data_IF_188232592930
#
_entry.id   IF_188232592930
#
_cell.length_a   1.000
_cell.length_b   1.000
_cell.length_c   1.000
_cell.angle_alpha   90.00
_cell.angle_beta   90.00
_cell.angle_gamma   90.00
#
_symmetry.space_group_name_H-M   'P 1'
#
loop_
_entity.id
_entity.type
_entity.pdbx_description
1 polymer ?
#
# COMPACT_ATOMS: atom_id res chain seq x y z
N UNK A 1 -21.42 8.85 11.85
CA UNK A 1 -20.07 9.33 10.72
C UNK A 1 -18.66 8.59 11.06
N UNK A 2 -18.39 9.81 11.75
CA UNK A 2 -16.87 9.93 12.04
C UNK A 2 -16.44 8.21 12.98
N UNK A 3 -17.29 8.28 13.82
CA UNK A 3 -17.20 6.85 14.88
C UNK A 3 -17.12 5.44 14.27
N UNK A 4 -17.96 5.60 13.21
CA UNK A 4 -17.76 4.22 12.42
C UNK A 4 -16.40 4.34 11.41
N UNK A 5 -16.14 5.46 10.66
CA UNK A 5 -14.54 5.18 10.00
C UNK A 5 -13.87 5.22 11.28
N UNK A 6 -13.51 5.74 12.75
CA UNK A 6 -13.02 5.29 13.81
C UNK A 6 -13.00 4.09 13.75
N UNK A 7 -13.94 3.19 14.08
CA UNK A 7 -14.06 1.63 14.41
C UNK A 7 -13.52 0.81 13.28
N UNK A 8 -13.69 1.52 12.06
CA UNK A 8 -13.22 0.71 10.83
C UNK A 8 -11.65 0.65 10.55
N UNK A 9 -11.45 1.74 10.59
CA UNK A 9 -9.69 1.72 10.58
C UNK A 9 -9.23 1.24 11.81
N UNK A 10 -9.82 1.36 13.08
CA UNK A 10 -9.01 0.43 14.11
C UNK A 10 -9.37 -0.72 13.89
N UNK A 11 -10.17 -1.77 13.52
CA UNK A 11 -10.31 -2.77 12.88
C UNK A 11 -9.17 -2.90 11.53
N UNK A 12 -8.78 -2.08 10.66
CA UNK A 12 -7.74 -2.31 9.67
C UNK A 12 -6.74 -2.83 10.42
N UNK A 13 -6.64 -1.74 11.13
CA UNK A 13 -5.38 -1.19 12.26
C UNK A 13 -4.90 -2.81 13.06
N UNK A 14 -5.81 -3.25 14.15
CA UNK A 14 -5.95 -4.55 14.36
C UNK A 14 -5.89 -5.88 13.10
N UNK A 15 -6.37 -5.89 12.34
CA UNK A 15 -6.00 -6.61 11.23
C UNK A 15 -4.43 -6.74 10.53
N UNK A 16 -3.82 -5.70 10.30
CA UNK A 16 -2.96 -5.51 10.11
C UNK A 16 -1.69 -6.00 10.48
N UNK A 17 -1.50 -5.64 12.15
CA UNK A 17 -0.74 -5.84 13.48
C UNK A 17 -0.31 -7.09 13.08
N UNK A 18 -2.15 -8.59 13.42
CA UNK A 18 -2.33 -9.50 13.74
C UNK A 18 -1.81 -10.51 12.32
N UNK A 19 -1.68 -9.71 10.77
CA UNK A 19 -1.05 -10.49 9.54
C UNK A 19 0.51 -10.61 9.39
N UNK A 20 0.70 -9.57 10.60
CA UNK A 20 2.11 -10.00 10.63
C UNK A 20 2.65 -11.60 11.42
N UNK A 21 2.40 -11.42 12.83
CA UNK A 21 2.09 -12.93 13.42
C UNK A 21 1.56 -14.10 12.28
N UNK A 22 0.78 -13.56 11.60
CA UNK A 22 0.03 -14.91 10.88
C UNK A 22 1.22 -15.33 9.85
N UNK A 23 1.35 -14.00 9.02
CA UNK A 23 2.77 -14.43 8.13
C UNK A 23 3.56 -15.29 8.59
N UNK A 24 4.21 -14.93 10.49
CA UNK A 24 5.62 -15.95 10.51
C UNK A 24 5.26 -17.06 10.79
N UNK A 25 3.52 -17.47 11.68
CA UNK A 25 3.61 -18.53 12.19
C UNK A 25 3.15 -19.59 11.04
N UNK A 26 2.36 -19.12 10.22
CA UNK A 26 2.18 -19.57 8.54
C UNK A 26 3.34 -20.32 7.91
N UNK A 27 4.18 -19.45 7.99
CA UNK A 27 5.49 -20.21 7.51
C UNK A 27 6.48 -20.72 8.34
N UNK A 28 6.43 -20.51 9.05
CA UNK A 28 6.81 -21.75 10.03
C UNK A 28 6.22 -23.24 10.02
N UNK A 29 4.70 -23.08 10.09
CA UNK A 29 4.03 -24.05 9.94
C UNK A 29 4.08 -24.72 8.79
N UNK A 30 4.56 -24.14 7.29
CA UNK A 30 4.90 -24.41 6.13
C UNK A 30 6.19 -25.26 6.29
N UNK A 31 7.35 -24.60 6.64
CA UNK A 31 8.63 -25.14 6.73
C UNK A 31 8.49 -26.62 7.25
N UNK A 32 7.69 -26.34 8.70
CA UNK A 32 7.58 -27.67 9.67
C UNK A 32 7.32 -29.06 8.61
N UNK A 33 5.59 -28.73 7.92
CA UNK A 33 4.92 -29.47 7.23
C UNK A 33 6.07 -30.23 6.55
N UNK A 34 7.09 -29.60 5.74
CA UNK A 34 7.89 -29.74 4.19
C UNK A 34 9.41 -30.86 5.32
N UNK A 35 9.44 -29.97 6.86
CA UNK A 35 10.56 -30.69 7.14
C UNK A 35 10.33 -32.07 7.84
N UNK A 36 8.98 -32.34 7.85
CA UNK A 36 8.54 -33.57 8.61
C UNK A 36 8.64 -34.32 8.13
N UNK A 37 8.56 -34.49 6.22
CA UNK A 37 8.56 -35.50 5.23
C UNK A 37 8.99 -36.51 5.04
N UNK A 38 8.95 -37.24 4.67
CA UNK A 38 10.30 -38.38 4.51
C UNK A 38 11.17 -38.45 3.25
N UNK A 39 12.20 -38.47 3.60
CA UNK A 39 13.12 -37.87 2.41
C UNK A 39 12.93 -37.78 0.99
N UNK A 40 12.50 -38.86 0.49
CA UNK A 40 11.72 -39.27 -0.44
C UNK A 40 11.16 -38.34 -1.01
N UNK A 41 9.78 -38.12 -0.36
CA UNK A 41 9.24 -36.67 -0.39
C UNK A 41 9.98 -35.72 -0.67
N UNK A 42 10.53 -35.10 0.17
CA UNK A 42 11.32 -34.02 0.26
C UNK A 42 12.13 -33.76 -1.01
N UNK A 43 12.93 -34.48 -1.55
CA UNK A 43 13.29 -34.35 -3.08
C UNK A 43 12.66 -34.55 -4.08
N UNK A 44 11.55 -35.55 -4.33
CA UNK A 44 10.35 -35.15 -5.10
C UNK A 44 9.80 -33.77 -5.01
N UNK A 45 9.42 -33.13 -3.88
CA UNK A 45 9.26 -31.57 -3.57
C UNK A 45 10.35 -30.62 -4.03
N UNK A 46 11.48 -30.90 -3.80
CA UNK A 46 12.83 -30.18 -4.13
C UNK A 46 12.95 -30.29 -5.80
N UNK A 47 12.42 -30.97 -6.71
CA UNK A 47 12.48 -31.10 -8.39
C UNK A 47 11.27 -30.23 -8.41
N UNK A 48 9.64 -30.69 -8.33
CA UNK A 48 8.66 -30.05 -8.20
C UNK A 48 8.83 -28.41 -8.13
N UNK A 49 8.74 -28.27 -6.74
CA UNK A 49 9.14 -27.01 -6.43
C UNK A 49 10.16 -26.16 -7.22
N UNK A 50 11.22 -26.55 -7.76
CA UNK A 50 12.31 -26.16 -8.86
C UNK A 50 11.65 -25.94 -9.94
N UNK A 51 10.82 -26.50 -10.98
CA UNK A 51 10.13 -26.95 -12.23
C UNK A 51 8.52 -25.58 -11.97
N UNK A 52 7.91 -25.64 -10.80
CA UNK A 52 7.10 -24.51 -10.77
C UNK A 52 7.80 -23.12 -10.61
N UNK A 53 9.27 -23.05 -9.92
CA UNK A 53 9.84 -21.67 -10.35
C UNK A 53 10.19 -21.84 -11.79
N UNK A 54 10.89 -22.32 -12.52
CA UNK A 54 11.05 -21.78 -13.76
C UNK A 54 9.74 -21.82 -14.36
N UNK A 55 8.54 -22.12 -14.03
CA UNK A 55 7.29 -21.90 -15.32
C UNK A 55 6.57 -20.57 -14.66
N UNK A 56 6.57 -20.15 -13.75
CA UNK A 56 6.61 -19.25 -12.87
C UNK A 56 7.36 -17.90 -13.98
N UNK A 57 8.99 -18.10 -13.95
CA UNK A 57 9.94 -17.21 -14.47
C UNK A 57 9.40 -17.03 -16.17
N UNK A 58 9.52 -17.95 -16.31
CA UNK A 58 9.43 -18.09 -18.29
C UNK A 58 8.11 -17.13 -17.92
N UNK A 59 6.56 -17.46 -17.23
CA UNK A 59 5.28 -16.55 -17.71
C UNK A 59 5.63 -14.94 -17.25
N UNK A 60 6.50 -15.05 -16.16
CA UNK A 60 6.71 -13.09 -15.83
C UNK A 60 7.47 -12.71 -16.95
N UNK A 61 8.01 -13.55 -17.93
CA UNK A 61 9.14 -13.02 -19.00
C UNK A 61 7.80 -12.73 -19.93
N UNK A 62 7.54 -13.54 -20.46
CA UNK A 62 6.04 -13.63 -21.71
C UNK A 62 5.25 -12.23 -21.38
N UNK A 63 5.25 -12.30 -20.25
CA UNK A 63 4.06 -10.80 -19.95
C UNK A 63 4.69 -9.31 -19.72
N UNK A 64 6.24 -9.47 -19.65
CA UNK A 64 7.08 -8.43 -19.56
C UNK A 64 6.97 -8.06 -20.74
N UNK A 65 7.44 -9.11 -22.10
CA UNK A 65 7.23 -9.05 -23.66
C UNK A 65 6.27 -7.96 -23.99
N UNK A 66 4.81 -8.88 -23.43
CA UNK A 66 3.87 -8.46 -23.89
C UNK A 66 3.71 -6.77 -23.55
N UNK A 67 3.94 -6.39 -22.44
CA UNK A 67 3.82 -5.23 -22.01
C UNK A 67 4.61 -4.25 -22.67
N UNK A 68 5.72 -4.73 -22.98
CA UNK A 68 6.47 -4.06 -23.85
C UNK A 68 6.56 -3.82 -25.11
N UNK A 69 5.98 -4.85 -25.78
CA UNK A 69 5.17 -4.41 -27.11
C UNK A 69 3.95 -3.29 -26.93
N UNK A 70 2.99 -4.03 -26.07
CA UNK A 70 2.00 -3.04 -26.36
C UNK A 70 2.34 -1.15 -25.36
N UNK A 71 3.39 -0.75 -25.14
CA UNK A 71 4.28 0.50 -24.73
C UNK A 71 4.54 1.08 -26.14
N UNK A 72 5.28 -0.14 -26.60
CA UNK A 72 5.86 0.16 -28.20
C UNK A 72 4.74 0.48 -28.79
N UNK A 73 3.45 -0.48 -28.94
CA UNK A 73 2.59 0.48 -29.96
C UNK A 73 1.32 1.34 -29.70
N UNK A 74 1.53 1.95 -28.35
CA UNK A 74 0.86 2.97 -27.69
C UNK A 74 1.99 3.95 -27.97
N UNK A 75 3.26 3.98 -28.06
CA UNK A 75 4.30 4.96 -28.77
C UNK A 75 4.24 5.27 -29.92
N UNK A 76 4.20 3.82 -30.79
CA UNK A 76 3.86 4.43 -32.02
C UNK A 76 2.56 4.75 -32.33
N UNK A 77 1.71 4.22 -31.79
CA UNK A 77 0.15 5.45 -31.90
C UNK A 77 -0.08 6.62 -31.75
N UNK A 78 0.92 7.37 -30.01
CA UNK A 78 1.38 9.00 -30.14
C UNK A 78 2.00 9.07 -31.26
N UNK A 79 2.97 8.42 -32.13
CA UNK A 79 3.67 9.37 -32.59
C UNK A 79 3.07 9.33 -34.21
N UNK A 80 2.04 8.34 -34.35
CA UNK A 80 1.31 8.92 -35.73
C UNK A 80 0.10 9.61 -35.35
N UNK A 81 -0.24 9.75 -34.76
CA UNK A 81 -1.23 11.28 -33.99
C UNK A 81 -0.28 12.56 -33.29
N UNK A 82 0.72 12.60 -33.38
CA UNK A 82 1.91 13.45 -32.65
C UNK A 82 2.23 14.73 -34.39
N UNK A 83 1.78 14.98 -35.10
CA UNK A 83 2.68 16.10 -35.99
C UNK A 83 1.76 17.15 -35.81
N UNK A 84 0.83 17.34 -34.53
CA UNK A 84 0.41 18.53 -33.89
C UNK A 84 0.66 18.31 -32.24
N UNK A 85 1.51 18.54 -31.22
CA UNK A 85 1.75 18.99 -30.49
C UNK A 85 2.98 18.47 -29.65
N UNK A 86 3.96 19.20 -30.12
CA UNK A 86 5.47 19.50 -29.81
C UNK A 86 5.26 20.08 -28.22
N UNK A 87 5.12 19.18 -27.05
CA UNK A 87 5.12 20.36 -25.69
C UNK A 87 6.68 21.02 -26.05
N UNK A 88 6.13 22.45 -25.59
CA UNK A 88 7.46 23.68 -25.44
C UNK A 88 8.37 23.25 -24.00
N UNK A 89 9.86 23.14 -24.55
CA UNK A 89 10.58 23.45 -23.09
C UNK A 89 11.44 24.71 -23.56
N UNK A 90 10.66 25.42 -22.22
CA UNK A 90 11.32 26.89 -22.58
C UNK A 90 12.57 26.94 -22.18
N UNK A 91 13.71 27.25 -22.57
CA UNK A 91 15.34 27.40 -22.14
C UNK A 91 14.98 29.20 -22.69
N UNK A 92 15.63 29.61 -21.12
CA UNK A 92 16.16 30.99 -21.50
C UNK A 92 16.59 31.47 -22.34
N UNK A 93 16.15 32.48 -23.38
CA UNK A 93 17.34 32.82 -24.88
C UNK A 93 18.37 33.56 -24.17
N UNK A 94 18.69 34.17 -22.95
CA UNK A 94 19.93 35.20 -22.21
C UNK A 94 20.91 34.28 -22.00
N UNK A 95 20.21 33.49 -20.59
CA UNK A 95 21.51 32.56 -19.72
C UNK A 95 21.78 31.10 -19.50
N UNK A 96 20.59 30.35 -20.74
CA UNK A 96 20.91 29.01 -21.02
C UNK A 96 20.82 27.98 -19.70
N UNK A 97 20.17 28.14 -18.26
CA UNK A 97 20.20 27.92 -17.44
C UNK A 97 18.86 26.94 -16.74
N UNK A 98 19.01 25.33 -17.00
CA UNK A 98 17.93 25.10 -16.19
C UNK A 98 17.35 25.19 -15.11
N UNK A 99 16.22 25.32 -14.77
CA UNK A 99 15.62 25.92 -13.53
C UNK A 99 15.01 24.14 -12.82
N UNK A 100 15.16 23.94 -11.86
CA UNK A 100 14.48 23.24 -10.69
C UNK A 100 13.30 23.78 -10.08
N UNK A 101 11.96 23.41 -9.89
CA UNK A 101 11.15 23.52 -9.09
C UNK A 101 11.34 23.63 -8.23
N UNK A 102 11.63 25.01 -6.72
CA UNK A 102 11.67 24.41 -5.19
C UNK A 102 10.31 24.45 -5.17
N UNK A 103 9.59 23.67 -4.13
CA UNK A 103 7.83 23.36 -3.99
C UNK A 103 7.61 24.48 -3.17
N UNK A 104 8.43 25.17 -2.59
CA UNK A 104 7.73 26.73 -1.96
C UNK A 104 7.55 27.82 -3.13
N UNK A 105 7.45 27.89 -4.23
CA UNK A 105 6.91 28.50 -5.43
C UNK A 105 6.31 28.22 -6.11
N UNK A 106 5.23 27.50 -6.24
CA UNK A 106 4.18 26.82 -6.84
C UNK A 106 2.48 27.98 -6.39
N UNK A 107 2.10 29.00 -7.36
CA UNK A 107 1.27 29.67 -7.21
C UNK A 107 0.03 28.40 -6.25
N UNK A 108 -0.76 29.61 -5.33
CA UNK A 108 -1.81 29.36 -4.56
C UNK A 108 -3.08 28.95 -5.79
N UNK A 109 -3.34 27.91 -6.46
CA UNK A 109 -4.40 27.45 -6.53
C UNK A 109 -5.46 27.01 -5.62
N UNK A 110 -6.04 28.12 -5.20
CA UNK A 110 -7.43 27.75 -4.53
C UNK A 110 -8.37 27.13 -5.24
N UNK A 111 -8.34 26.07 -5.10
CA UNK A 111 -9.80 24.68 -5.76
C UNK A 111 -9.90 24.14 -4.44
N UNK A 112 -11.23 24.63 -4.71
CA UNK A 112 -12.64 24.27 -3.65
C UNK A 112 -12.17 22.59 -3.71
N UNK A 113 -11.56 22.15 -4.71
CA UNK A 113 -11.72 20.37 -4.78
C UNK A 113 -10.95 19.65 -3.99
N UNK A 114 -11.14 18.46 -3.58
CA UNK A 114 -10.47 17.12 -2.44
C UNK A 114 -9.32 17.50 -2.28
N UNK A 115 -8.64 17.62 -3.57
CA UNK A 115 -7.06 17.45 -3.77
C UNK A 115 -6.61 18.93 -2.91
N UNK A 116 -7.10 20.10 -3.03
CA UNK A 116 -6.44 21.01 -2.56
C UNK A 116 -6.78 21.33 -1.58
N UNK A 117 -7.99 20.30 -0.37
CA UNK A 117 -8.32 20.64 0.95
C UNK A 117 -7.79 19.62 1.65
N UNK A 118 -7.14 18.30 0.83
CA UNK A 118 -5.88 17.25 1.23
C UNK A 118 -4.61 18.03 1.48
N UNK A 119 -4.36 18.24 0.84
CA UNK A 119 -2.76 19.01 0.00
C UNK A 119 -2.65 20.37 1.42
N UNK A 120 -3.81 20.89 1.28
CA UNK A 120 -3.66 22.30 2.47
C UNK A 120 -3.67 21.63 3.88
N UNK A 121 -4.54 20.54 4.57
CA UNK A 121 -4.28 19.67 5.55
C UNK A 121 -3.16 18.85 5.50
N UNK A 122 -2.70 18.33 4.82
CA UNK A 122 -1.56 17.96 5.06
C UNK A 122 -0.21 18.72 5.00
N UNK A 123 -0.31 19.69 4.45
CA UNK A 123 0.87 21.05 4.79
C UNK A 123 0.41 21.40 6.05
N UNK A 124 -0.42 21.36 6.98
CA UNK A 124 -0.37 21.63 8.54
C UNK A 124 0.19 20.66 8.73
N UNK A 125 -0.27 19.41 8.78
CA UNK A 125 0.46 18.54 9.72
C UNK A 125 1.98 18.18 9.74
N UNK A 126 2.58 18.55 8.28
CA UNK A 126 3.55 17.97 8.16
C UNK A 126 4.70 19.68 8.70
N UNK A 127 3.85 20.36 8.52
CA UNK A 127 4.39 21.43 9.25
C UNK A 127 4.97 21.66 11.16
N UNK A 128 3.78 20.89 11.42
CA UNK A 128 4.43 20.23 13.35
C UNK A 128 4.98 18.78 13.22
N UNK A 129 5.11 18.39 12.03
CA UNK A 129 5.68 16.75 12.57
C UNK A 129 6.85 16.59 11.41
N UNK A 130 7.22 17.38 11.01
CA UNK A 130 8.45 17.32 9.82
C UNK A 130 9.71 16.73 11.07
N UNK A 131 10.37 15.90 10.54
CA UNK A 131 11.76 15.68 11.17
C UNK A 131 12.87 16.67 12.05
N UNK A 132 13.18 17.20 10.39
CA UNK A 132 13.84 18.56 10.61
C UNK A 132 13.78 19.48 11.46
N UNK A 133 12.29 19.92 11.75
CA UNK A 133 11.70 20.83 12.68
C UNK A 133 12.04 20.26 14.32
N UNK A 134 11.70 18.71 14.19
CA UNK A 134 11.96 18.21 15.48
C UNK A 134 13.53 17.84 16.33
N UNK A 135 14.32 17.60 15.19
CA UNK A 135 15.95 18.07 15.59
C UNK A 135 16.43 18.87 16.15
N UNK A 136 15.58 20.50 15.26
CA UNK A 136 16.04 21.40 15.91
C UNK A 136 15.72 21.98 17.34
N UNK A 137 14.05 21.06 17.87
CA UNK A 137 13.44 21.64 18.88
C UNK A 137 13.95 21.29 20.42
N UNK A 138 14.95 20.33 19.88
CA UNK A 138 15.03 19.34 21.42
C UNK A 138 14.70 18.88 21.80
N UNK A 139 13.29 18.24 21.33
CA UNK A 139 12.09 16.94 21.75
C UNK A 139 13.13 15.49 22.59
N UNK A 140 12.83 14.82 23.23
CA UNK A 140 13.51 13.67 23.66
C UNK A 140 13.22 12.45 22.48
N UNK A 141 14.22 11.79 22.64
CA UNK A 141 14.15 10.35 21.66
C UNK A 141 12.64 9.49 21.09
N UNK A 142 11.79 9.86 22.66
CA UNK A 142 10.50 9.43 22.16
C UNK A 142 9.26 10.23 22.02
N UNK A 143 9.75 11.20 21.78
CA UNK A 143 8.50 12.23 20.83
C UNK A 143 9.27 12.25 19.69
N UNK A 144 10.06 12.60 18.93
CA UNK A 144 10.72 12.23 17.89
C UNK A 144 9.65 10.87 17.35
N UNK A 145 10.39 9.92 17.64
CA UNK A 145 10.22 8.71 17.38
C UNK A 145 7.90 8.65 16.99
N UNK A 146 7.21 9.25 17.88
CA UNK A 146 5.84 9.58 18.14
C UNK A 146 5.35 10.44 16.89
N UNK A 147 6.10 11.37 16.46
CA UNK A 147 5.98 12.40 15.47
C UNK A 147 6.27 11.81 14.28
N UNK A 148 7.42 11.26 13.86
CA UNK A 148 7.83 10.80 12.71
C UNK A 148 6.61 9.56 12.49
N UNK A 149 6.41 8.75 13.40
CA UNK A 149 5.13 8.07 13.29
C UNK A 149 3.60 8.34 12.21
N UNK A 150 3.67 9.94 13.18
CA UNK A 150 2.60 10.54 12.50
C UNK A 150 2.52 11.07 11.09
N UNK A 151 4.13 11.38 11.03
CA UNK A 151 4.20 11.96 9.28
C UNK A 151 3.97 10.87 8.74
N UNK A 152 4.87 9.59 8.89
CA UNK A 152 4.86 8.80 8.08
C UNK A 152 2.76 8.22 7.56
N UNK A 153 2.15 8.36 8.51
CA UNK A 153 0.61 7.88 8.64
C UNK A 153 -0.01 9.39 7.82
N UNK A 154 0.46 10.39 8.07
CA UNK A 154 0.12 11.77 7.32
C UNK A 154 0.23 11.26 5.69
N UNK A 155 1.68 11.27 5.67
CA UNK A 155 2.24 11.06 4.48
C UNK A 155 1.65 9.96 3.68
N UNK A 156 1.17 8.68 3.83
CA UNK A 156 0.75 8.09 3.33
C UNK A 156 -1.03 8.09 3.17
N UNK A 157 -1.78 8.84 3.89
CA UNK A 157 -2.96 9.35 3.64
C UNK A 157 -2.86 10.14 2.95
N UNK A 158 -2.27 10.96 2.20
CA UNK A 158 -2.06 12.07 1.35
C UNK A 158 -1.73 11.15 0.29
N UNK A 159 -0.87 10.37 0.07
CA UNK A 159 -0.82 10.24 -1.31
C UNK A 159 -1.69 8.87 -1.58
N UNK A 160 -3.11 8.38 -0.67
CA UNK A 160 -4.11 7.94 -1.08
C UNK A 160 -5.49 8.66 -1.20
N UNK A 161 -5.43 10.47 -0.92
CA UNK A 161 -6.32 10.83 -1.29
C UNK A 161 -7.23 10.72 -0.19
N UNK A 162 -6.87 10.23 1.12
CA UNK A 162 -7.08 10.07 2.33
C UNK A 162 -7.58 11.08 3.57
N UNK A 163 -8.78 11.75 3.04
CA UNK A 163 -9.53 12.75 4.11
C UNK A 163 -9.31 12.48 5.88
N UNK A 164 -10.39 11.86 5.65
CA UNK A 164 -10.53 11.40 7.16
C UNK A 164 -9.32 10.49 8.11
N UNK A 165 -8.37 9.82 7.21
CA UNK A 165 -6.93 9.66 8.40
C UNK A 165 -6.45 10.97 8.68
N UNK A 166 -6.21 11.92 7.84
CA UNK A 166 -5.71 13.40 8.03
C UNK A 166 -6.44 13.73 8.76
N UNK A 167 -7.94 14.16 8.09
CA UNK A 167 -8.33 14.76 9.54
C UNK A 167 -8.40 14.51 11.36
N UNK A 168 -8.16 13.16 11.24
CA UNK A 168 -8.03 12.43 12.36
C UNK A 168 -6.80 12.40 12.97
N UNK A 169 -5.51 12.80 12.23
CA UNK A 169 -3.76 13.42 12.46
C UNK A 169 -4.16 14.72 13.03
N UNK A 170 -4.48 15.59 12.50
CA UNK A 170 -5.02 16.97 12.43
C UNK A 170 -5.57 17.05 14.13
N UNK A 171 -6.59 16.46 14.65
CA UNK A 171 -6.87 16.30 15.22
C UNK A 171 -6.42 15.96 16.55
N UNK A 172 -5.73 14.99 16.38
CA UNK A 172 -4.82 14.13 17.61
C UNK A 172 -3.59 15.63 17.65
N UNK A 173 -3.30 15.85 16.65
CA UNK A 173 -2.50 17.19 16.80
C UNK A 173 -2.87 18.53 17.43
N UNK A 174 -4.11 18.74 17.96
CA UNK A 174 -4.62 19.80 18.04
C UNK A 174 -4.80 20.60 16.92
N UNK A 175 -4.59 20.34 15.76
CA UNK A 175 -4.74 21.30 14.69
C UNK A 175 -6.28 21.70 14.37
N UNK A 176 -6.91 22.97 13.70
CA UNK A 176 -7.67 23.39 13.85
C UNK A 176 -8.25 23.06 12.41
N UNK A 177 -9.00 21.85 12.09
CA UNK A 177 -9.94 21.62 11.40
C UNK A 177 -11.35 22.12 11.30
N UNK A 178 -11.37 22.78 10.20
CA UNK A 178 -12.94 23.44 10.17
C UNK A 178 -14.15 22.71 9.86
N UNK A 179 -15.70 23.36 10.14
CA UNK A 179 -16.74 22.28 10.45
C UNK A 179 -17.07 21.40 8.84
N UNK A 180 -17.81 20.09 9.28
CA UNK A 180 -17.74 19.15 8.93
C UNK A 180 -19.05 19.39 7.52
N UNK A 181 -18.60 19.50 6.68
CA UNK A 181 -19.92 19.63 5.45
C UNK A 181 -20.15 18.25 4.78
N UNK A 182 -21.24 18.08 3.70
CA UNK A 182 -22.09 17.18 3.39
C UNK A 182 -20.61 16.49 2.44
N UNK A 183 -20.19 16.92 1.56
CA UNK A 183 -19.06 16.64 1.08
C UNK A 183 -18.17 15.50 1.57
N UNK A 184 -17.55 15.87 2.76
CA UNK A 184 -16.54 15.31 3.93
C UNK A 184 -17.17 14.11 4.46
N UNK A 185 -18.68 14.42 4.58
CA UNK A 185 -19.53 12.92 5.01
C UNK A 185 -19.56 12.19 3.92
N UNK A 186 -19.58 12.65 2.63
CA UNK A 186 -19.22 11.55 1.20
C UNK A 186 -17.64 11.01 1.17
N UNK A 187 -16.87 11.68 1.30
CA UNK A 187 -15.29 11.33 1.64
C UNK A 187 -15.29 10.23 2.31
N UNK A 188 -15.74 10.62 3.94
CA UNK A 188 -15.51 9.36 4.73
C UNK A 188 -16.49 8.34 4.35
N UNK A 189 -17.74 8.51 3.51
CA UNK A 189 -18.38 7.19 3.28
C UNK A 189 -17.38 5.96 2.23
N UNK A 190 -17.08 6.96 1.20
CA UNK A 190 -16.03 5.90 0.22
C UNK A 190 -14.80 6.00 1.20
N UNK A 191 -13.85 6.24 2.31
CA UNK A 191 -13.28 5.62 2.77
C UNK A 191 -13.51 4.37 3.65
N UNK A 192 -14.82 4.28 4.15
CA UNK A 192 -15.63 3.21 4.84
C UNK A 192 -15.43 2.22 4.04
N UNK A 193 -15.92 2.62 2.52
CA UNK A 193 -16.13 1.42 1.96
C UNK A 193 -14.41 0.68 1.34
N UNK A 194 -14.02 1.60 0.74
CA UNK A 194 -12.65 1.25 0.67
C UNK A 194 -11.82 1.08 1.75
N UNK A 195 -11.77 1.10 2.99
CA UNK A 195 -11.60 0.33 4.11
C UNK A 195 -11.96 -1.01 4.25
N UNK A 196 -13.28 -0.83 4.64
CA UNK A 196 -13.77 -2.82 4.60
C UNK A 196 -13.40 -3.67 3.67
N UNK A 197 -13.33 -2.91 2.15
CA UNK A 197 -13.14 -3.56 0.81
C UNK A 197 -11.74 -4.38 1.38
N UNK A 198 -10.82 -4.12 1.85
CA UNK A 198 -9.15 -4.10 2.21
C UNK A 198 -9.25 -5.03 3.45
N UNK A 199 -10.29 -5.06 4.94
CA UNK A 199 -10.32 -5.91 5.59
C UNK A 199 -11.13 -7.17 5.18
N UNK A 200 -12.09 -7.06 4.09
CA UNK A 200 -12.00 -8.12 3.53
C UNK A 200 -11.42 -9.48 2.56
N UNK A 201 -10.70 -8.23 2.12
CA UNK A 201 -9.80 -9.09 1.41
C UNK A 201 -8.43 -10.02 1.95
N UNK A 202 -8.56 -8.98 3.30
CA UNK A 202 -7.08 -9.77 4.10
C UNK A 202 -8.15 -11.03 4.81
N UNK A 203 -9.18 -11.09 5.04
CA UNK A 203 -10.12 -12.14 5.30
C UNK A 203 -10.07 -13.17 4.68
N UNK A 204 -9.33 -13.10 3.59
CA UNK A 204 -9.33 -14.39 2.02
C UNK A 204 -7.97 -14.67 2.03
N UNK A 205 -7.17 -13.95 2.49
CA UNK A 205 -5.80 -14.46 2.52
C UNK A 205 -5.30 -15.44 3.22
N UNK A 206 -4.61 -16.78 2.40
CA UNK A 206 -4.38 -18.01 2.88
C UNK A 206 -3.64 -17.62 4.29
N UNK A 207 -3.11 -16.72 4.84
CA UNK A 207 -2.33 -16.73 6.22
C UNK A 207 -3.63 -16.29 7.01
N UNK A 208 -4.60 -15.92 7.09
CA UNK A 208 -5.22 -14.99 8.15
C UNK A 208 -6.27 -16.05 8.25
N UNK A 209 -6.82 -17.00 7.22
CA UNK A 209 -8.05 -17.86 7.46
C UNK A 209 -7.01 -18.91 8.15
N UNK A 210 -5.74 -19.38 7.73
CA UNK A 210 -5.23 -20.64 8.85
C UNK A 210 -4.83 -19.98 10.12
N UNK A 211 -4.86 -18.51 10.41
CA UNK A 211 -4.55 -18.03 11.68
C UNK A 211 -5.40 -18.25 12.58
N UNK A 212 -6.36 -17.80 11.81
CA UNK A 212 -7.57 -17.82 12.75
C UNK A 212 -8.54 -19.52 12.86
N UNK A 213 -8.56 -20.34 12.28
CA UNK A 213 -8.84 -21.43 12.25
C UNK A 213 -8.12 -22.31 13.33
N UNK A 214 -8.87 -23.43 13.86
CA UNK A 214 -8.21 -24.89 14.45
C UNK A 214 -7.72 -25.51 14.53
N UNK A 215 -6.71 -26.61 14.84
CA UNK A 215 -5.74 -27.12 14.39
C UNK A 215 -6.31 -28.39 12.80
N UNK A 216 -7.28 -28.76 13.14
CA UNK A 216 -8.07 -29.16 11.82
C UNK A 216 -8.11 -28.65 10.41
N UNK A 217 -8.51 -27.11 10.73
CA UNK A 217 -8.92 -26.26 9.62
C UNK A 217 -7.66 -25.73 9.37
N UNK A 218 -6.55 -25.55 9.90
CA UNK A 218 -5.00 -25.53 9.83
C UNK A 218 -4.76 -26.37 8.67
N UNK A 219 -4.79 -27.41 9.17
CA UNK A 219 -4.30 -28.28 8.25
C UNK A 219 -4.76 -28.72 6.86
N UNK A 220 -6.07 -28.24 6.87
CA UNK A 220 -7.02 -28.43 5.47
C UNK A 220 -6.21 -27.72 4.96
N UNK A 221 -6.14 -26.10 5.09
CA UNK A 221 -5.87 -24.73 4.46
C UNK A 221 -4.51 -24.34 4.02
N UNK A 222 -4.22 -25.57 4.77
CA UNK A 222 -2.30 -26.06 4.56
C UNK A 222 -2.08 -26.74 3.49
N UNK A 223 -2.86 -27.93 3.33
CA UNK A 223 -3.65 -28.50 2.20
C UNK A 223 -3.63 -28.10 1.15
N UNK A 224 -4.84 -27.26 0.77
CA UNK A 224 -5.37 -26.65 -0.28
C UNK A 224 -4.18 -25.14 -0.66
N UNK A 225 -3.43 -24.87 0.32
CA UNK A 225 -2.48 -23.81 -0.05
C UNK A 225 -1.41 -24.81 -1.07
N UNK A 226 -0.98 -25.90 -0.60
CA UNK A 226 -0.02 -26.25 -1.74
C UNK A 226 -0.97 -26.93 -2.71
N UNK A 227 -1.79 -27.30 -2.65
CA UNK A 227 -2.83 -27.92 -3.78
C UNK A 227 -2.82 -26.55 -4.85
N UNK A 228 -3.02 -25.55 -4.45
CA UNK A 228 -3.57 -24.04 -5.38
C UNK A 228 -2.43 -23.18 -5.88
N UNK A 229 -1.34 -23.29 -4.63
CA UNK A 229 -0.07 -22.08 -5.17
C UNK A 229 1.04 -23.06 -5.68
N UNK A 230 0.96 -24.47 -5.31
CA UNK A 230 2.34 -25.28 -6.19
C UNK A 230 1.39 -26.48 -6.70
N UNK A 231 0.60 -26.71 -6.95
CA UNK A 231 -0.15 -27.60 -7.83
C UNK A 231 0.06 -29.15 -7.31
N UNK A 232 0.60 -28.94 -5.63
CA UNK A 232 1.34 -30.33 -5.02
C UNK A 232 -0.27 -31.31 -4.34
N UNK A 233 -0.27 -32.41 -4.69
CA UNK A 233 -1.73 -33.22 -4.13
C UNK A 233 -1.49 -32.96 -2.79
N UNK A 234 -2.75 -33.12 -1.89
CA UNK A 234 -2.31 -33.40 -0.19
C UNK A 234 -1.98 -34.83 -0.32
N UNK A 235 -1.48 -34.88 1.23
CA UNK A 235 -1.15 -36.47 1.63
C UNK A 235 -2.92 -36.76 1.59
N UNK A 236 -2.81 -38.18 0.98
CA UNK A 236 -3.61 -39.07 0.68
C UNK A 236 -3.03 -40.19 2.64
N UNK A 237 -4.32 -39.96 3.50
CA UNK A 237 -3.81 -40.20 4.73
C UNK A 237 -4.07 -42.10 4.48
#
# INVERSE_FOLDING_TARGET
>A
MLKKAEFVHADLEYHEELMVDAKVEFNEAFLDKISNWPKRKRIDWSFHLQGVQDERAKKLLEQAEKQRQEKLAEAEAEQNTSIVKNKEVFIDGETGREFYTNPDEIEETDTDDKKGIIKKLYRKIASETHPDKLIASGFSQGEVTRKESIFKKAKEAYERDNWYTLYSVAVDLGIEVGEIDEKHIDWIEEDIKLTMGRISQMGQLFTWVWYTSDDEGKERIMDQYFKQVYNWPPDEG
#
